data_IF_357355115097
#
_entry.id   IF_357355115097
#
_cell.length_a   1.000
_cell.length_b   1.000
_cell.length_c   1.000
_cell.angle_alpha   90.00
_cell.angle_beta   90.00
_cell.angle_gamma   90.00
#
_symmetry.space_group_name_H-M   'P 1'
#
loop_
_entity.id
_entity.type
_entity.pdbx_description
1 polymer ?
#
# COMPACT_ATOMS: atom_id res chain seq x y z
N UNK A 1 -8.74 41.68 14.43
CA UNK A 1 -7.55 41.41 13.52
C UNK A 1 -6.92 39.68 14.48
N UNK A 2 -7.42 39.04 13.45
CA UNK A 2 -6.80 37.39 14.21
C UNK A 2 -5.77 36.72 12.85
N UNK A 3 -5.16 36.37 13.47
CA UNK A 3 -3.90 35.87 12.14
C UNK A 3 -4.74 34.72 11.42
N UNK A 4 -4.72 34.55 10.74
CA UNK A 4 -4.84 33.19 9.35
C UNK A 4 -3.73 32.55 9.42
N UNK A 5 -3.87 31.01 9.80
CA UNK A 5 -2.81 30.19 9.70
C UNK A 5 -2.81 30.05 8.20
N UNK A 6 -1.37 29.82 7.50
CA UNK A 6 -1.34 29.52 5.67
C UNK A 6 -1.45 28.46 5.36
N UNK A 7 -2.03 28.78 4.10
CA UNK A 7 -1.97 28.27 2.96
C UNK A 7 -1.24 26.91 2.56
N UNK A 8 -1.14 25.60 3.30
CA UNK A 8 -0.47 24.74 3.01
C UNK A 8 -0.14 24.02 1.55
N UNK A 9 -0.03 24.36 0.87
CA UNK A 9 0.29 24.28 -0.69
C UNK A 9 0.32 22.66 -0.90
N UNK A 10 -1.25 22.01 -1.49
CA UNK A 10 -1.29 21.10 -1.64
C UNK A 10 -0.91 20.47 -3.13
N UNK A 11 0.57 20.85 -3.40
CA UNK A 11 1.11 20.48 -4.64
C UNK A 11 2.17 19.05 -4.42
N UNK A 12 2.53 18.47 -3.64
CA UNK A 12 3.07 17.14 -3.82
C UNK A 12 2.54 15.79 -3.28
N UNK A 13 1.83 15.49 -4.71
CA UNK A 13 1.71 13.89 -4.54
C UNK A 13 1.82 13.48 -5.79
N UNK A 14 2.62 13.50 -6.74
CA UNK A 14 3.11 12.67 -7.82
C UNK A 14 2.94 11.26 -7.02
N UNK A 15 2.27 10.42 -8.22
CA UNK A 15 2.33 8.52 -7.99
C UNK A 15 3.81 7.93 -7.79
N UNK A 16 3.60 7.38 -6.72
CA UNK A 16 5.48 6.93 -6.08
C UNK A 16 4.87 5.64 -6.76
N UNK A 17 5.72 5.57 -8.25
CA UNK A 17 6.60 4.23 -8.84
C UNK A 17 6.18 3.16 -8.12
N UNK A 18 5.85 1.71 -8.29
CA UNK A 18 5.85 0.67 -7.71
C UNK A 18 7.45 0.37 -7.46
N UNK A 19 8.21 0.19 -6.44
CA UNK A 19 9.28 -0.23 -6.08
C UNK A 19 9.43 -1.82 -6.81
N UNK A 20 9.86 -1.92 -8.10
CA UNK A 20 10.28 -3.45 -8.58
C UNK A 20 10.86 -4.07 -7.64
N UNK A 21 10.30 -5.06 -7.27
CA UNK A 21 11.24 -5.96 -6.42
C UNK A 21 12.48 -6.64 -7.20
N UNK A 22 13.34 -5.81 -7.12
CA UNK A 22 14.98 -6.21 -7.73
C UNK A 22 15.42 -7.28 -7.29
N UNK A 23 14.27 -8.66 -7.88
CA UNK A 23 15.14 -9.91 -7.19
C UNK A 23 17.10 -10.27 -7.67
N UNK A 24 17.20 -10.30 -6.46
CA UNK A 24 18.85 -10.72 -6.25
C UNK A 24 18.82 -11.99 -7.75
N UNK A 25 19.18 -11.44 -8.69
CA UNK A 25 19.66 -11.88 -9.72
C UNK A 25 21.57 -12.11 -9.78
N UNK A 26 22.26 -13.25 -8.84
CA UNK A 26 23.18 -13.28 -8.42
C UNK A 26 24.10 -13.29 -9.95
N UNK A 27 24.74 -12.30 -10.15
CA UNK A 27 25.59 -12.29 -11.65
C UNK A 27 27.15 -12.98 -11.02
N UNK A 28 27.31 -14.16 -11.31
CA UNK A 28 28.58 -14.84 -11.06
C UNK A 28 29.34 -13.86 -11.79
N UNK A 29 30.38 -13.23 -10.68
CA UNK A 29 31.64 -12.87 -11.10
C UNK A 29 32.26 -13.53 -11.73
N UNK A 30 32.45 -13.80 -12.99
CA UNK A 30 33.79 -14.69 -13.98
C UNK A 30 34.34 -13.21 -14.02
N UNK A 31 35.67 -13.62 -12.98
CA UNK A 31 37.73 -13.34 -13.26
C UNK A 31 38.12 -13.77 -14.47
N UNK A 32 38.10 -13.16 -15.72
CA UNK A 32 38.63 -13.48 -16.88
C UNK A 32 39.97 -13.96 -16.56
N UNK A 33 40.37 -15.49 -16.98
CA UNK A 33 41.20 -15.77 -17.15
C UNK A 33 42.00 -14.99 -18.26
N UNK A 34 43.51 -14.95 -18.20
CA UNK A 34 43.77 -14.37 -19.70
C UNK A 34 44.85 -15.67 -20.41
N UNK A 35 43.35 -15.51 -21.58
CA UNK A 35 44.09 -16.00 -22.61
C UNK A 35 43.31 -15.23 -23.37
N UNK A 36 44.11 -15.00 -24.89
CA UNK A 36 43.94 -13.71 -25.65
C UNK A 36 43.00 -13.64 -26.68
N UNK A 37 41.56 -13.13 -26.39
CA UNK A 37 40.83 -13.00 -27.82
C UNK A 37 40.56 -11.47 -27.74
N UNK A 38 41.39 -10.59 -29.01
CA UNK A 38 41.49 -9.22 -29.20
C UNK A 38 39.83 -8.70 -29.17
N UNK A 39 39.18 -8.89 -28.60
CA UNK A 39 37.64 -8.47 -28.37
C UNK A 39 37.35 -7.03 -28.29
N UNK A 40 37.10 -6.16 -29.34
CA UNK A 40 37.67 -5.14 -29.38
C UNK A 40 37.03 -4.41 -27.39
N UNK A 41 37.69 -3.76 -26.79
CA UNK A 41 37.35 -3.28 -25.40
C UNK A 41 36.00 -2.28 -25.55
N UNK A 42 35.48 -2.12 -26.28
CA UNK A 42 34.06 -1.59 -26.48
C UNK A 42 33.21 -2.42 -26.13
N UNK A 43 33.34 -3.74 -27.05
CA UNK A 43 31.98 -4.35 -26.65
C UNK A 43 31.62 -5.15 -25.47
N UNK A 44 32.62 -5.38 -24.40
CA UNK A 44 32.94 -5.83 -23.43
C UNK A 44 32.13 -5.34 -22.42
N UNK A 45 32.41 -3.85 -22.28
CA UNK A 45 32.02 -2.68 -21.44
C UNK A 45 30.04 -2.65 -21.73
N UNK A 46 29.96 -2.67 -23.10
CA UNK A 46 28.57 -3.05 -23.59
C UNK A 46 27.96 -4.04 -23.00
N UNK A 47 28.52 -5.06 -22.72
CA UNK A 47 27.65 -6.49 -22.44
C UNK A 47 27.85 -6.46 -20.91
N UNK A 48 28.64 -5.65 -20.31
CA UNK A 48 28.71 -5.62 -18.91
C UNK A 48 27.05 -4.40 -18.43
N UNK A 49 26.27 -3.39 -19.56
CA UNK A 49 25.59 -2.56 -18.97
C UNK A 49 25.76 -1.06 -18.28
N UNK A 50 27.32 -0.93 -18.57
CA UNK A 50 28.07 -0.05 -18.07
C UNK A 50 27.52 1.69 -19.14
N UNK A 51 27.22 2.72 -18.30
CA UNK A 51 27.15 3.59 -19.56
C UNK A 51 28.20 3.87 -20.31
N UNK A 52 27.84 4.70 -21.35
CA UNK A 52 28.73 4.54 -22.29
C UNK A 52 29.95 5.83 -21.94
N UNK A 53 29.59 6.82 -20.75
CA UNK A 53 30.68 7.57 -20.24
C UNK A 53 31.46 7.03 -19.41
N UNK A 54 31.17 5.98 -18.93
CA UNK A 54 32.09 5.35 -18.05
C UNK A 54 32.92 4.21 -18.73
N UNK A 55 32.80 3.53 -19.48
CA UNK A 55 33.47 2.78 -20.41
C UNK A 55 34.41 3.88 -21.53
N UNK A 56 34.61 5.09 -21.62
CA UNK A 56 35.27 5.72 -22.32
C UNK A 56 36.41 6.44 -21.54
N UNK A 57 36.33 6.71 -20.06
CA UNK A 57 36.70 7.15 -19.18
C UNK A 57 37.50 5.81 -18.36
N UNK A 58 37.06 4.73 -18.73
CA UNK A 58 38.05 3.43 -18.10
C UNK A 58 39.20 3.01 -18.83
N UNK A 59 38.64 3.00 -20.45
CA UNK A 59 39.58 3.13 -21.65
C UNK A 59 40.71 4.15 -21.32
N UNK A 60 40.45 5.04 -21.13
CA UNK A 60 41.82 5.84 -20.99
C UNK A 60 42.25 6.40 -19.36
N UNK A 61 42.49 5.58 -19.01
CA UNK A 61 42.74 5.46 -17.09
C UNK A 61 44.13 4.10 -16.91
N UNK A 62 45.29 4.67 -16.63
CA UNK A 62 46.64 3.91 -16.57
C UNK A 62 46.63 3.25 -15.09
N UNK A 63 45.49 3.30 -14.33
CA UNK A 63 44.92 2.51 -12.99
C UNK A 63 45.09 1.06 -13.33
N UNK A 64 45.55 0.25 -12.13
CA UNK A 64 45.55 -1.24 -12.65
C UNK A 64 44.02 -1.36 -12.25
N UNK A 65 43.27 -2.09 -13.39
CA UNK A 65 42.43 -2.39 -13.40
C UNK A 65 41.45 -3.00 -12.16
N UNK A 66 42.55 -3.64 -10.64
CA UNK A 66 41.82 -4.02 -9.65
C UNK A 66 41.02 -2.23 -8.75
N UNK A 67 41.90 -1.40 -8.92
CA UNK A 67 41.67 -0.40 -8.38
C UNK A 67 40.04 0.38 -9.08
N UNK A 68 40.16 0.04 -9.96
CA UNK A 68 38.98 0.54 -11.16
C UNK A 68 37.77 -0.50 -10.12
N UNK A 69 38.08 -1.53 -10.33
CA UNK A 69 37.09 -2.37 -9.87
C UNK A 69 36.76 -2.47 -8.25
N UNK A 70 37.54 -1.86 -7.44
CA UNK A 70 37.31 -1.56 -5.76
C UNK A 70 36.42 -0.84 -5.80
N UNK A 71 36.78 0.55 -6.66
CA UNK A 71 36.26 1.90 -6.53
C UNK A 71 34.85 1.91 -6.44
N UNK A 72 34.31 0.89 -7.95
CA UNK A 72 33.11 1.10 -8.04
C UNK A 72 32.15 -0.30 -7.22
N UNK A 73 32.90 -1.64 -6.75
CA UNK A 73 32.14 -1.94 -5.67
C UNK A 73 31.97 -1.32 -4.55
N UNK A 74 32.82 -0.53 -3.89
CA UNK A 74 32.71 1.03 -3.04
C UNK A 74 31.59 1.92 -3.47
N UNK A 75 31.31 1.83 -4.76
CA UNK A 75 30.44 2.96 -5.30
C UNK A 75 29.21 2.36 -5.10
N UNK A 76 28.91 1.02 -5.29
CA UNK A 76 28.15 0.63 -5.68
C UNK A 76 27.53 0.18 -4.03
N UNK A 77 28.07 -0.46 -3.10
CA UNK A 77 28.05 -0.48 -1.59
C UNK A 77 27.06 0.62 -1.02
N UNK A 78 27.94 1.98 -1.25
CA UNK A 78 27.44 3.26 -1.00
C UNK A 78 26.53 3.49 -1.47
N UNK A 79 25.67 3.46 -2.94
CA UNK A 79 24.34 3.68 -2.98
C UNK A 79 23.54 2.71 -2.53
N UNK A 80 23.72 1.16 -2.39
CA UNK A 80 22.74 0.44 -1.82
C UNK A 80 22.64 0.66 -0.28
N UNK A 81 23.50 1.07 0.59
CA UNK A 81 23.33 1.57 1.58
C UNK A 81 21.98 3.27 1.74
N UNK A 82 22.56 3.55 0.77
CA UNK A 82 22.09 4.85 0.76
C UNK A 82 20.14 4.96 0.50
N UNK A 83 19.98 3.43 -1.05
CA UNK A 83 18.37 3.17 -1.08
C UNK A 83 18.50 2.15 0.55
N UNK A 84 18.63 1.59 1.40
CA UNK A 84 18.26 1.36 2.58
C UNK A 84 17.55 2.54 3.38
N UNK A 85 19.07 3.57 3.58
CA UNK A 85 18.33 4.19 4.14
C UNK A 85 17.25 5.53 4.37
N UNK A 86 16.91 5.18 2.63
CA UNK A 86 16.04 5.89 2.16
C UNK A 86 14.21 5.51 2.49
N UNK A 87 14.78 3.97 2.22
CA UNK A 87 13.47 3.19 2.28
C UNK A 87 12.93 2.72 3.81
N UNK A 88 14.26 3.05 5.08
CA UNK A 88 13.61 2.98 6.55
C UNK A 88 13.09 4.41 6.57
N UNK A 89 13.46 5.68 6.03
CA UNK A 89 12.87 6.82 6.36
C UNK A 89 11.34 6.58 5.89
N UNK A 90 11.00 5.85 4.24
CA UNK A 90 9.95 6.24 4.31
C UNK A 90 9.03 5.52 4.67
N UNK A 91 9.56 3.93 5.22
CA UNK A 91 9.00 3.69 6.50
C UNK A 91 8.55 4.21 7.71
N UNK A 92 9.46 4.90 8.24
CA UNK A 92 9.32 5.55 9.48
C UNK A 92 7.90 6.54 8.75
N UNK A 93 7.89 7.61 8.10
CA UNK A 93 6.97 8.24 7.53
C UNK A 93 5.62 7.90 7.38
N UNK A 94 5.63 6.63 6.77
CA UNK A 94 4.64 5.71 6.71
C UNK A 94 3.52 5.80 8.06
N UNK A 95 4.59 4.96 9.10
CA UNK A 95 3.88 4.12 10.33
C UNK A 95 3.06 5.87 11.07
N UNK A 96 4.16 6.85 10.97
CA UNK A 96 3.66 8.34 11.05
C UNK A 96 2.20 8.53 10.85
N UNK A 97 2.15 8.61 9.73
CA UNK A 97 0.84 8.98 8.71
C UNK A 97 -0.21 8.18 9.03
N UNK A 98 -0.35 7.15 9.37
CA UNK A 98 -0.85 5.54 9.76
C UNK A 98 -1.12 6.39 10.98
N UNK A 99 -0.51 6.79 12.46
CA UNK A 99 -0.85 7.03 13.39
C UNK A 99 -1.64 8.32 13.45
N UNK A 100 -1.24 9.36 12.96
CA UNK A 100 -2.15 10.26 12.46
C UNK A 100 -3.53 10.23 11.67
N UNK A 101 -3.20 8.88 10.94
CA UNK A 101 -5.18 8.68 10.57
C UNK A 101 -6.00 8.28 11.53
N UNK A 102 -4.95 7.07 12.11
CA UNK A 102 -5.92 6.49 13.26
C UNK A 102 -6.37 7.81 14.57
N UNK A 103 -5.52 8.38 14.54
CA UNK A 103 -6.20 9.36 15.69
C UNK A 103 -7.10 10.21 15.74
N UNK A 104 -6.71 10.56 13.84
CA UNK A 104 -8.13 11.51 13.52
C UNK A 104 -9.56 10.32 13.39
N UNK A 105 -9.08 9.40 12.88
CA UNK A 105 -10.84 8.85 12.80
C UNK A 105 -11.00 8.41 14.42
N UNK A 106 -10.19 8.29 15.17
CA UNK A 106 -10.41 7.81 16.70
C UNK A 106 -11.42 9.95 17.18
N UNK A 107 -11.19 10.68 16.86
CA UNK A 107 -11.35 11.99 17.35
C UNK A 107 -12.21 11.87 16.74
N UNK A 108 -13.03 11.64 15.81
CA UNK A 108 -14.21 11.38 14.91
C UNK A 108 -15.32 10.49 15.26
N UNK A 109 -15.06 9.12 16.52
CA UNK A 109 -15.60 8.36 16.27
C UNK A 109 -16.01 7.71 15.37
N UNK A 110 -14.71 7.43 14.41
CA UNK A 110 -15.03 7.04 13.22
C UNK A 110 -13.91 5.34 13.14
N UNK A 111 -13.54 5.04 14.05
CA UNK A 111 -13.25 3.61 14.31
C UNK A 111 -13.78 2.42 14.17
N UNK A 112 -14.01 2.14 12.68
CA UNK A 112 -15.31 1.19 12.31
C UNK A 112 -14.36 1.39 11.09
N UNK A 113 -15.42 -0.49 10.39
CA UNK A 113 -15.58 -0.43 8.69
C UNK A 113 -16.20 0.78 8.31
N UNK A 114 -17.31 1.03 9.08
CA UNK A 114 -18.50 2.22 8.45
C UNK A 114 -17.62 3.02 8.42
N UNK A 115 -16.68 3.63 9.85
CA UNK A 115 -16.11 4.73 9.27
C UNK A 115 -15.13 5.15 9.01
N UNK A 116 -14.55 3.59 8.24
CA UNK A 116 -13.60 4.13 6.99
C UNK A 116 -14.28 4.41 5.76
N UNK A 117 -15.40 3.78 5.39
CA UNK A 117 -15.81 4.58 3.89
C UNK A 117 -16.06 5.82 3.77
N UNK A 118 -16.56 6.21 5.16
CA UNK A 118 -17.36 7.70 5.65
C UNK A 118 -15.92 8.79 5.77
N UNK A 119 -14.72 7.86 5.77
CA UNK A 119 -13.68 8.75 6.19
C UNK A 119 -13.16 8.87 4.76
N UNK A 120 -13.07 7.86 4.11
CA UNK A 120 -12.49 8.07 2.70
C UNK A 120 -13.40 8.91 1.59
N UNK A 121 -14.95 8.48 2.14
CA UNK A 121 -15.82 9.19 0.70
C UNK A 121 -15.11 11.20 1.38
N UNK A 122 -15.46 11.51 2.71
CA UNK A 122 -14.66 12.86 3.09
C UNK A 122 -13.42 13.44 2.61
N UNK A 123 -11.97 12.19 2.72
CA UNK A 123 -11.36 12.46 2.25
C UNK A 123 -11.21 12.73 0.74
N UNK A 124 -11.80 12.36 -0.18
CA UNK A 124 -11.91 12.51 -1.42
C UNK A 124 -12.82 13.72 -1.92
N UNK A 125 -13.87 14.01 -1.45
CA UNK A 125 -14.96 14.37 -1.35
C UNK A 125 -14.77 15.69 -0.85
N UNK A 126 -14.09 16.30 0.12
CA UNK A 126 -13.71 17.76 0.60
C UNK A 126 -13.20 18.40 -0.39
N UNK A 127 -12.37 18.51 -1.55
CA UNK A 127 -12.42 19.32 -2.60
C UNK A 127 -13.62 20.00 -3.34
N UNK A 128 -14.35 18.54 -3.46
CA UNK A 128 -15.61 18.58 -4.59
C UNK A 128 -16.59 19.73 -3.97
N UNK A 129 -16.69 18.95 -2.90
CA UNK A 129 -17.80 19.62 -2.26
C UNK A 129 -17.32 21.38 -1.82
N UNK A 130 -16.36 21.81 -1.47
CA UNK A 130 -15.86 23.04 -1.72
C UNK A 130 -16.43 23.74 -2.75
N UNK A 131 -16.73 23.84 -3.76
CA UNK A 131 -16.88 24.53 -5.22
C UNK A 131 -17.92 24.86 -4.95
N UNK A 132 -18.80 23.47 -5.37
CA UNK A 132 -20.49 23.70 -5.79
C UNK A 132 -21.47 23.94 -5.58
N UNK A 133 -21.42 24.60 -4.10
CA UNK A 133 -22.48 25.43 -3.43
C UNK A 133 -23.62 24.75 -3.33
N UNK A 134 -24.27 23.49 -4.14
CA UNK A 134 -25.29 22.40 -3.98
C UNK A 134 -25.26 21.26 -2.87
N UNK A 135 -26.41 21.65 -1.88
CA UNK A 135 -26.39 20.64 -0.77
C UNK A 135 -26.65 19.43 -0.79
N UNK A 136 -27.27 18.81 -2.25
CA UNK A 136 -27.69 17.55 -2.76
C UNK A 136 -26.51 16.60 -2.32
N UNK A 137 -26.40 16.04 -0.75
CA UNK A 137 -25.66 14.95 -0.81
C UNK A 137 -25.99 13.94 -1.85
N UNK A 138 -24.88 13.49 -2.54
CA UNK A 138 -24.74 12.61 -3.57
C UNK A 138 -24.88 11.23 -3.00
N UNK A 139 -25.67 10.12 -3.94
CA UNK A 139 -25.68 8.42 -3.21
C UNK A 139 -24.21 7.91 -3.02
N UNK A 140 -24.12 7.59 -2.28
CA UNK A 140 -22.87 6.76 -2.15
C UNK A 140 -22.02 5.96 -2.94
N UNK A 141 -22.73 5.00 -3.80
CA UNK A 141 -22.45 4.53 -5.15
C UNK A 141 -21.88 5.89 -5.85
N UNK A 142 -22.37 7.15 -5.71
CA UNK A 142 -21.53 8.21 -6.84
C UNK A 142 -20.67 7.97 -6.25
N UNK A 143 -20.54 8.26 -4.76
CA UNK A 143 -19.28 9.07 -4.05
C UNK A 143 -18.53 8.17 -4.19
N UNK A 144 -18.52 6.62 -4.59
CA UNK A 144 -17.27 5.75 -4.63
C UNK A 144 -17.26 5.78 -6.31
N UNK A 145 -17.96 6.33 -7.20
CA UNK A 145 -17.66 6.08 -8.70
C UNK A 145 -16.51 7.33 -8.61
N UNK A 146 -16.60 8.23 -7.99
CA UNK A 146 -15.65 9.36 -8.08
C UNK A 146 -13.91 9.07 -7.26
N UNK A 147 -14.33 8.51 -6.39
CA UNK A 147 -13.34 7.99 -5.41
C UNK A 147 -12.18 6.72 -6.41
N UNK A 148 -13.22 6.26 -7.10
CA UNK A 148 -12.28 4.86 -7.82
C UNK A 148 -11.90 6.07 -8.95
N UNK A 149 -12.53 7.01 -9.42
CA UNK A 149 -11.96 7.93 -10.52
C UNK A 149 -10.51 8.84 -9.81
N UNK A 150 -10.53 9.13 -8.76
CA UNK A 150 -9.44 9.98 -8.01
C UNK A 150 -8.14 8.87 -7.86
N UNK A 151 -8.78 7.72 -7.45
CA UNK A 151 -7.73 6.42 -6.84
C UNK A 151 -8.05 5.13 -7.94
N UNK A 152 -7.61 5.25 -9.26
CA UNK A 152 -7.56 4.08 -9.93
C UNK A 152 -7.06 2.86 -9.64
N UNK A 153 -5.61 3.14 -8.65
CA UNK A 153 -4.89 1.60 -8.29
C UNK A 153 -5.81 1.14 -7.66
N UNK A 154 -7.03 1.66 -6.92
CA UNK A 154 -7.55 1.32 -5.75
C UNK A 154 -8.96 0.25 -6.41
N UNK A 155 -9.35 0.61 -7.63
CA UNK A 155 -10.23 -0.43 -8.18
C UNK A 155 -9.37 -1.54 -8.63
N UNK A 156 -7.98 -1.52 -9.48
CA UNK A 156 -7.50 -2.38 -9.75
C UNK A 156 -6.86 -3.55 -8.69
N UNK A 157 -6.57 -2.73 -7.40
CA UNK A 157 -6.24 -3.30 -6.22
C UNK A 157 -7.27 -3.82 -5.73
N UNK A 158 -8.59 -3.96 -6.06
CA UNK A 158 -10.11 -4.46 -4.91
C UNK A 158 -10.07 -5.44 -5.78
N UNK A 159 -10.02 -5.32 -7.59
CA UNK A 159 -10.23 -6.28 -8.40
C UNK A 159 -9.04 -7.65 -8.37
N UNK A 160 -8.03 -6.98 -8.34
CA UNK A 160 -7.29 -8.67 -8.26
C UNK A 160 -7.57 -9.08 -6.34
N UNK A 161 -7.49 -8.60 -5.72
CA UNK A 161 -8.09 -9.39 -4.62
C UNK A 161 -9.36 -10.02 -4.11
N UNK A 162 -10.17 -9.57 -4.63
CA UNK A 162 -11.80 -10.10 -4.56
C UNK A 162 -11.96 -10.49 -5.82
N UNK A 163 -11.65 -10.40 -7.11
CA UNK A 163 -12.08 -10.66 -8.95
C UNK A 163 -13.51 -9.85 -9.06
N UNK A 164 -13.63 -8.86 -8.18
CA UNK A 164 -15.00 -7.82 -8.80
C UNK A 164 -14.76 -7.30 -9.58
N UNK A 165 -15.65 -6.70 -10.45
CA UNK A 165 -15.51 -5.47 -11.68
C UNK A 165 -15.10 -4.84 -11.13
N UNK A 166 -14.63 -3.33 -11.73
CA UNK A 166 -14.69 -2.05 -11.40
C UNK A 166 -15.90 -1.39 -11.37
N UNK A 167 -16.75 -1.90 -11.81
CA UNK A 167 -17.95 -1.22 -12.52
C UNK A 167 -18.95 -1.66 -11.06
N UNK A 168 -18.97 -2.90 -10.76
CA UNK A 168 -19.88 -3.58 -9.48
C UNK A 168 -19.17 -2.65 -8.23
N UNK A 169 -18.17 -2.17 -7.84
CA UNK A 169 -17.14 -1.74 -6.90
C UNK A 169 -17.80 -1.04 -6.01
N UNK A 170 -18.95 0.38 -6.89
CA UNK A 170 -19.85 1.03 -5.75
C UNK A 170 -20.36 0.59 -5.23
N UNK A 171 -21.33 -0.38 -6.27
CA UNK A 171 -22.51 -1.11 -5.43
C UNK A 171 -22.33 -2.04 -4.34
N UNK A 172 -21.09 -2.74 -4.34
CA UNK A 172 -21.03 -3.55 -3.35
C UNK A 172 -19.83 -3.07 -2.07
N UNK A 173 -19.74 -1.85 -1.94
CA UNK A 173 -19.06 -0.68 -1.14
C UNK A 173 -20.67 -0.28 -0.50
N UNK A 174 -21.84 0.07 -1.14
CA UNK A 174 -23.26 0.77 -0.87
C UNK A 174 -23.91 -0.59 0.26
N UNK A 175 -23.72 -1.58 -0.50
CA UNK A 175 -24.23 -3.11 0.26
C UNK A 175 -23.46 -2.98 1.45
N UNK A 176 -22.07 -3.35 1.63
CA UNK A 176 -21.46 -3.36 2.26
C UNK A 176 -21.64 -2.05 3.63
N UNK A 177 -22.19 -1.16 3.64
CA UNK A 177 -22.47 -0.27 3.98
C UNK A 177 -23.79 -0.75 4.73
N UNK A 178 -24.58 -1.12 3.73
CA UNK A 178 -25.61 -1.05 4.24
C UNK A 178 -26.07 -2.21 5.36
N UNK A 179 -24.47 -3.30 5.18
CA UNK A 179 -24.89 -4.40 6.14
C UNK A 179 -24.58 -4.53 7.52
N UNK A 180 -23.26 -3.03 7.34
CA UNK A 180 -22.89 -2.60 8.41
C UNK A 180 -23.79 -1.84 9.52
N UNK A 181 -24.56 -1.11 8.68
CA UNK A 181 -25.84 -0.47 9.63
C UNK A 181 -26.85 -0.78 9.97
N UNK A 182 -27.27 -2.20 9.64
CA UNK A 182 -28.09 -3.24 9.69
C UNK A 182 -27.52 -3.90 11.08
N UNK A 183 -26.58 -3.98 11.85
CA UNK A 183 -25.85 -4.49 12.84
C UNK A 183 -24.74 -3.62 13.43
N UNK A 184 -25.66 -2.68 13.99
CA UNK A 184 -25.02 -1.53 15.03
C UNK A 184 -25.19 -1.82 16.12
N UNK A 185 -26.51 -2.51 16.70
CA UNK A 185 -26.01 -2.81 17.99
C UNK A 185 -25.51 -3.93 18.53
N UNK A 186 -24.74 -2.99 19.66
CA UNK A 186 -23.53 -3.26 20.20
C UNK A 186 -23.73 -4.03 21.61
N UNK A 187 -24.80 -5.07 21.56
CA UNK A 187 -24.60 -5.91 22.62
C UNK A 187 -23.77 -7.14 22.51
N UNK A 188 -22.19 -7.05 23.27
CA UNK A 188 -21.61 -7.90 24.05
C UNK A 188 -21.49 -8.42 22.73
N UNK A 189 -20.62 -8.40 22.17
CA UNK A 189 -19.99 -10.29 22.08
C UNK A 189 -19.03 -10.38 23.19
N UNK A 190 -19.74 -11.17 24.30
CA UNK A 190 -18.95 -11.02 25.33
C UNK A 190 -17.43 -11.87 25.05
N UNK A 191 -16.05 -10.10 25.51
CA UNK A 191 -15.07 -10.40 25.05
C UNK A 191 -14.81 -9.40 23.97
N UNK A 192 -15.65 -8.42 23.12
CA UNK A 192 -15.60 -7.56 22.49
C UNK A 192 -14.99 -6.05 22.78
N UNK A 193 -14.57 -6.25 24.10
CA UNK A 193 -14.54 -4.61 24.38
C UNK A 193 -13.52 -3.67 23.24
N UNK A 194 -14.03 -3.05 22.28
CA UNK A 194 -12.91 -2.22 21.61
C UNK A 194 -11.64 -1.76 22.41
N UNK A 195 -11.08 -2.19 23.85
CA UNK A 195 -9.72 -2.34 23.91
C UNK A 195 -9.36 -1.46 22.92
N UNK A 196 -8.82 -0.23 22.58
CA UNK A 196 -7.56 0.47 22.31
C UNK A 196 -6.41 -0.48 22.54
N UNK A 197 -5.73 -1.92 21.95
CA UNK A 197 -4.95 -2.41 22.71
C UNK A 197 -3.88 -1.79 21.82
N UNK A 198 -4.11 -1.40 20.60
CA UNK A 198 -3.42 -1.22 19.28
C UNK A 198 -3.17 -0.15 18.31
N UNK A 199 -2.54 0.88 17.72
CA UNK A 199 -3.59 1.95 17.33
C UNK A 199 -3.40 1.44 15.66
N UNK A 200 -4.37 0.65 15.69
CA UNK A 200 -4.90 -0.28 14.06
C UNK A 200 -6.11 -0.78 14.53
N UNK A 201 -6.78 -0.66 13.32
CA UNK A 201 -7.98 -1.07 13.40
C UNK A 201 -8.11 -2.98 12.91
N UNK A 202 -8.85 -3.63 14.08
CA UNK A 202 -8.92 -4.99 13.93
C UNK A 202 -10.27 -5.15 12.92
N UNK A 203 -10.10 -5.42 11.94
CA UNK A 203 -11.01 -6.34 11.02
C UNK A 203 -11.13 -7.61 11.18
N UNK A 204 -12.32 -8.03 11.58
CA UNK A 204 -12.80 -9.62 11.78
C UNK A 204 -13.53 -10.15 10.59
N UNK A 205 -13.32 -11.54 10.23
CA UNK A 205 -14.30 -11.79 9.72
C UNK A 205 -15.20 -12.84 9.89
N UNK A 206 -16.53 -12.73 10.10
CA UNK A 206 -18.15 -12.72 10.18
C UNK A 206 -19.10 -12.34 10.09
N UNK A 207 -20.06 -12.30 10.18
CA UNK A 207 -21.69 -11.97 10.06
C UNK A 207 -21.36 -10.70 10.19
N UNK A 208 -21.30 -9.49 9.54
CA UNK A 208 -22.28 -9.74 8.27
C UNK A 208 -20.74 -9.37 7.04
N UNK A 209 -19.69 -9.19 7.33
CA UNK A 209 -18.69 -9.36 6.08
C UNK A 209 -18.29 -10.51 5.68
N UNK A 210 -18.69 -11.10 4.42
CA UNK A 210 -17.58 -12.22 3.66
C UNK A 210 -16.38 -12.04 4.00
N UNK A 211 -15.24 -12.74 3.53
CA UNK A 211 -13.75 -12.53 3.49
C UNK A 211 -13.52 -11.73 2.15
N UNK A 212 -14.17 -12.08 1.20
CA UNK A 212 -14.30 -10.73 0.22
C UNK A 212 -13.85 -9.35 0.37
N UNK A 213 -15.21 -9.26 1.01
CA UNK A 213 -15.65 -7.92 1.66
C UNK A 213 -14.62 -7.83 2.40
N UNK A 214 -14.16 -8.01 2.99
CA UNK A 214 -12.79 -7.83 4.14
C UNK A 214 -11.46 -7.64 3.15
N UNK A 215 -10.86 -8.67 1.95
CA UNK A 215 -10.30 -8.26 1.42
C UNK A 215 -10.58 -6.94 0.11
N UNK A 216 -11.93 -6.54 0.22
CA UNK A 216 -11.50 -5.38 -0.43
C UNK A 216 -12.16 -3.80 0.82
N UNK A 217 -11.95 -3.84 1.80
CA UNK A 217 -11.53 -3.01 3.22
C UNK A 217 -10.23 -2.97 3.46
N UNK A 218 -9.49 -4.03 2.75
CA UNK A 218 -7.89 -4.37 3.12
C UNK A 218 -7.37 -3.37 2.36
N UNK A 219 -7.88 -3.62 0.87
CA UNK A 219 -7.04 -2.42 -0.01
C UNK A 219 -7.84 -1.23 0.11
N UNK A 220 -9.00 -1.11 0.60
CA UNK A 220 -8.81 0.53 0.86
C UNK A 220 -7.90 1.63 2.25
N UNK A 221 -7.88 0.31 3.29
CA UNK A 221 -7.03 0.82 4.37
C UNK A 221 -5.82 1.13 4.02
N UNK A 222 -4.90 -0.04 3.22
CA UNK A 222 -3.97 0.05 2.30
C UNK A 222 -3.69 1.37 1.80
N UNK A 223 -4.34 2.10 0.76
CA UNK A 223 -4.62 2.95 -0.03
C UNK A 223 -4.69 4.79 0.34
N UNK A 224 -4.86 4.37 1.90
CA UNK A 224 -5.72 5.43 2.62
C UNK A 224 -4.59 5.09 3.62
N UNK A 225 -3.85 4.66 4.01
CA UNK A 225 -2.50 4.57 5.43
C UNK A 225 -3.37 4.65 6.29
N UNK A 226 -4.24 3.66 6.46
CA UNK A 226 -5.23 3.29 7.57
C UNK A 226 -4.30 2.07 8.13
N UNK A 227 -3.83 1.94 9.48
CA UNK A 227 -3.22 1.51 10.29
C UNK A 227 -4.58 -0.09 10.62
N UNK A 228 -4.41 -1.17 10.33
CA UNK A 228 -5.08 -2.27 10.19
C UNK A 228 -4.41 -3.72 10.37
N UNK A 229 -5.68 -4.31 11.58
CA UNK A 229 -5.50 -5.99 11.56
C UNK A 229 -5.99 -6.98 11.26
N UNK A 230 -5.61 -8.07 10.35
CA UNK A 230 -6.80 -9.00 9.77
C UNK A 230 -7.03 -10.11 10.78
N UNK A 231 -8.45 -10.72 11.36
CA UNK A 231 -8.51 -11.81 11.57
C UNK A 231 -9.50 -12.70 11.11
N UNK A 232 -9.25 -13.76 10.99
CA UNK A 232 -10.02 -14.54 9.56
C UNK A 232 -10.01 -15.54 10.46
N UNK A 233 -11.72 -16.29 10.39
CA UNK A 233 -11.92 -16.78 11.42
C UNK A 233 -11.54 -18.29 10.92
N UNK A 234 -10.72 -18.86 11.67
CA UNK A 234 -10.30 -20.46 11.39
C UNK A 234 -11.28 -21.36 10.93
N UNK A 235 -11.38 -21.99 9.87
CA UNK A 235 -12.08 -23.10 9.42
C UNK A 235 -12.32 -24.06 10.25
N UNK A 236 -13.31 -24.45 11.33
CA UNK A 236 -13.70 -25.01 12.39
C UNK A 236 -12.98 -26.57 11.95
N UNK A 237 -12.29 -26.96 12.05
CA UNK A 237 -11.84 -28.75 11.49
C UNK A 237 -12.83 -29.18 11.50
N UNK A 238 -13.16 -29.39 10.19
CA UNK A 238 -14.40 -30.51 9.65
C UNK A 238 -14.61 -31.52 10.69
N UNK A 239 -13.95 -32.24 11.18
CA UNK A 239 -14.09 -33.33 12.09
C UNK A 239 -14.97 -33.59 13.76
N UNK A 240 -15.24 -32.12 13.63
CA UNK A 240 -16.45 -32.24 15.07
C UNK A 240 -17.74 -32.40 14.84
N UNK A 241 -18.14 -31.63 13.12
CA UNK A 241 -19.18 -31.16 12.63
C UNK A 241 -20.00 -33.09 12.70
N UNK A 242 -19.16 -33.90 12.36
CA UNK A 242 -19.37 -35.23 12.24
C UNK A 242 -20.15 -36.09 13.83
N UNK A 243 -19.46 -35.69 14.70
CA UNK A 243 -19.93 -36.33 15.72
C UNK A 243 -21.22 -35.77 16.46
N UNK A 244 -21.50 -34.37 16.06
CA UNK A 244 -22.56 -34.03 16.68
C UNK A 244 -24.21 -34.64 15.80
N UNK A 245 -23.72 -34.95 14.60
CA UNK A 245 -24.96 -35.49 14.23
C UNK A 245 -25.16 -36.89 13.90
N UNK A 246 -24.60 -37.49 15.28
CA UNK A 246 -24.97 -38.96 15.54
C UNK A 246 -25.25 -38.99 16.84
N UNK A 247 -25.53 -37.75 17.42
CA UNK A 247 -26.34 -37.94 19.19
C UNK A 247 -27.57 -37.76 19.35
N UNK A 248 -28.77 -37.63 17.99
CA UNK A 248 -29.97 -37.20 17.52
C UNK A 248 -30.48 -38.79 16.86
#
# INVERSE_FOLDING_TARGET
MYDQPGLISQRLLKPLVPVIHLQKKSCPFHTPNATGSAVSQKEEYQRMGLPESVAESLSRSRAPRAALARDFALAFLRQEKELLLRSAQLDAISREIQSLTMRHLAARDKLSIRGIFEYVEETVMLPFWSTNGDSVVPLRQHKWQHVLQERPCLAESIRSATGWRAEWIPNRVDYMYMLLCEHEHPEVLDGFDPVMYEDRLVIMEGSPLSREHIRAVECICKSFHIAYSLRYRRALPTHQQDCQKMSN
#
